data_IF_356923549471
#
_entry.id   IF_356923549471
#
_cell.length_a   1.000
_cell.length_b   1.000
_cell.length_c   1.000
_cell.angle_alpha   90.00
_cell.angle_beta   90.00
_cell.angle_gamma   90.00
#
_symmetry.space_group_name_H-M   'P 1'
#
loop_
_entity.id
_entity.type
_entity.pdbx_description
1 polymer ?
#
# COMPACT_ATOMS: atom_id res chain seq x y z
N UNK A 1 13.87 -1.36 3.11
CA UNK A 1 15.11 -1.54 3.86
C UNK A 1 14.29 -2.40 4.64
N UNK A 2 14.95 -4.04 4.40
CA UNK A 2 15.23 -4.76 5.53
C UNK A 2 15.89 -4.09 6.87
N UNK A 3 15.53 -3.67 7.97
CA UNK A 3 16.07 -3.49 8.86
C UNK A 3 16.96 -4.56 9.42
N UNK A 4 18.61 -4.77 9.64
CA UNK A 4 18.76 -6.17 9.86
C UNK A 4 18.86 -6.05 11.01
N UNK A 5 18.64 -7.12 11.71
CA UNK A 5 18.33 -7.53 13.16
C UNK A 5 20.04 -7.46 13.67
N UNK A 6 20.85 -7.81 12.73
CA UNK A 6 22.50 -7.87 13.07
C UNK A 6 22.69 -6.81 14.10
N UNK A 7 22.30 -5.56 12.63
CA UNK A 7 22.98 -4.03 12.73
C UNK A 7 21.60 -3.16 13.62
N UNK A 8 21.01 -3.78 13.59
CA UNK A 8 19.99 -3.11 14.82
C UNK A 8 20.30 -2.72 15.89
N UNK A 9 20.66 -1.53 16.63
CA UNK A 9 20.85 -0.94 17.74
C UNK A 9 19.57 -0.55 18.44
N UNK A 10 19.01 -1.64 19.32
CA UNK A 10 18.23 -0.96 20.38
C UNK A 10 18.14 0.25 21.01
N UNK A 11 17.40 1.28 21.12
CA UNK A 11 17.44 2.62 21.66
C UNK A 11 17.75 3.59 21.02
N UNK A 12 19.03 2.96 19.89
CA UNK A 12 19.65 4.31 18.96
C UNK A 12 19.02 4.51 17.91
N UNK A 13 18.71 3.39 16.83
CA UNK A 13 18.10 3.48 15.53
C UNK A 13 16.79 3.57 15.27
N UNK A 14 16.56 5.11 14.68
CA UNK A 14 14.97 5.59 14.48
C UNK A 14 14.83 5.19 13.48
N UNK A 15 13.94 4.74 12.52
CA UNK A 15 12.83 4.27 11.30
C UNK A 15 12.52 5.87 10.80
N UNK A 16 12.61 6.86 10.50
CA UNK A 16 11.95 7.66 9.69
C UNK A 16 11.28 7.05 8.57
N UNK A 17 10.01 6.84 8.43
CA UNK A 17 9.60 6.67 7.10
C UNK A 17 9.63 8.06 5.86
N UNK A 18 9.96 7.43 4.72
CA UNK A 18 9.98 8.48 3.55
C UNK A 18 8.73 9.08 3.34
N UNK A 19 9.69 10.52 3.11
CA UNK A 19 7.98 11.35 2.94
C UNK A 19 7.81 11.40 1.20
N UNK A 20 6.60 11.52 0.90
CA UNK A 20 6.41 11.95 -0.97
C UNK A 20 7.06 13.30 -1.06
N UNK A 21 7.49 13.29 -2.35
CA UNK A 21 7.62 14.56 -3.25
C UNK A 21 6.48 15.44 -2.83
N UNK A 22 5.52 15.28 -2.60
CA UNK A 22 4.58 16.78 -2.55
C UNK A 22 4.01 16.52 -1.04
N UNK A 23 4.89 15.61 0.15
CA UNK A 23 4.64 16.45 1.61
C UNK A 23 5.50 17.48 1.81
N UNK A 24 4.67 18.33 2.59
CA UNK A 24 4.81 19.87 3.11
C UNK A 24 6.08 19.85 3.71
N UNK A 25 6.93 20.97 3.67
CA UNK A 25 8.44 20.54 4.60
C UNK A 25 8.10 21.17 5.94
N UNK A 26 7.12 21.94 5.85
CA UNK A 26 6.38 22.58 7.13
C UNK A 26 5.15 22.96 7.13
N UNK A 27 4.58 22.17 8.00
CA UNK A 27 2.85 22.25 8.25
C UNK A 27 2.73 21.16 7.33
N UNK A 28 0.80 21.10 7.24
CA UNK A 28 0.74 20.08 6.48
C UNK A 28 -1.29 19.55 6.79
N UNK A 29 -1.73 18.86 5.66
CA UNK A 29 -3.15 18.74 6.04
C UNK A 29 -3.21 17.87 7.04
N UNK A 30 -4.28 17.95 8.28
CA UNK A 30 -4.29 17.60 10.24
C UNK A 30 -4.70 15.80 8.82
N UNK A 31 -4.75 14.70 10.04
CA UNK A 31 -4.98 13.15 10.05
C UNK A 31 -6.58 13.66 9.81
N UNK A 32 -7.01 12.67 9.28
CA UNK A 32 -8.37 12.66 8.43
C UNK A 32 -9.40 11.72 10.06
N UNK A 33 -8.49 11.32 11.25
CA UNK A 33 -9.16 11.05 12.43
C UNK A 33 -9.49 11.99 13.61
N UNK A 34 -10.81 12.40 13.18
CA UNK A 34 -11.34 13.07 13.79
C UNK A 34 -12.11 12.76 15.63
N UNK A 35 -12.65 11.94 15.70
CA UNK A 35 -12.91 10.89 16.91
C UNK A 35 -12.45 9.65 16.66
N UNK A 36 -12.12 9.07 17.89
CA UNK A 36 -11.81 8.24 18.25
C UNK A 36 -13.28 6.72 18.26
N UNK A 37 -13.85 6.27 17.05
CA UNK A 37 -14.55 5.12 17.23
C UNK A 37 -13.54 3.91 16.68
N UNK A 38 -13.32 3.50 17.43
CA UNK A 38 -12.24 1.73 17.58
C UNK A 38 -13.26 0.52 17.50
N UNK A 39 -13.61 -0.57 16.17
CA UNK A 39 -12.89 0.62 15.18
C UNK A 39 -13.95 0.98 14.50
N UNK A 40 -13.72 1.96 13.43
CA UNK A 40 -14.38 2.92 12.91
C UNK A 40 -15.28 2.10 11.89
N UNK A 41 -16.62 2.16 12.23
CA UNK A 41 -17.57 1.12 10.88
C UNK A 41 -17.08 1.71 9.54
N UNK A 42 -17.10 1.12 8.82
CA UNK A 42 -15.95 1.54 7.03
C UNK A 42 -16.35 0.52 6.19
N UNK A 43 -16.58 1.08 5.10
CA UNK A 43 -17.86 0.08 4.08
C UNK A 43 -16.23 -1.43 3.65
N UNK A 44 -14.92 -1.20 3.75
CA UNK A 44 -13.76 -1.72 3.44
C UNK A 44 -13.26 -2.43 4.72
N UNK A 45 -12.98 -3.59 5.11
CA UNK A 45 -12.00 -3.87 5.52
C UNK A 45 -11.19 -4.09 5.38
N UNK A 46 -10.37 -4.57 4.38
CA UNK A 46 -9.28 -4.50 3.92
C UNK A 46 -8.87 -4.43 2.44
N UNK A 47 -7.90 -2.85 2.56
CA UNK A 47 -7.76 -2.37 1.50
C UNK A 47 -6.14 -2.33 0.52
N UNK A 48 -5.80 -2.51 -0.28
CA UNK A 48 -4.96 -2.41 -1.44
C UNK A 48 -4.75 -1.25 -2.85
N UNK A 49 -4.26 -0.65 -3.23
CA UNK A 49 -4.36 0.10 -4.57
C UNK A 49 -3.00 0.50 -4.80
N UNK A 50 -2.35 -0.12 -5.65
CA UNK A 50 -0.92 -0.12 -6.43
C UNK A 50 -0.58 -1.01 -7.23
N UNK A 51 1.06 -1.36 -7.83
CA UNK A 51 1.35 -1.57 -8.92
C UNK A 51 1.95 -2.84 -8.52
N UNK A 52 1.71 -3.85 -9.62
CA UNK A 52 2.04 -5.12 -9.71
C UNK A 52 3.22 -5.65 -10.37
N UNK A 53 3.77 -5.27 -9.91
CA UNK A 53 5.62 -6.03 -10.39
C UNK A 53 5.36 -7.36 -11.30
N UNK A 54 5.79 -7.14 -12.32
CA UNK A 54 5.75 -8.31 -13.34
C UNK A 54 6.67 -9.42 -13.28
N UNK A 55 7.61 -8.86 -12.60
CA UNK A 55 9.17 -9.43 -12.89
C UNK A 55 10.02 -8.64 -11.17
N UNK A 56 10.98 -9.57 -10.96
CA UNK A 56 11.72 -9.16 -9.27
C UNK A 56 11.58 -9.04 -8.21
N UNK A 57 11.99 -8.46 -7.55
CA UNK A 57 11.71 -7.74 -5.92
C UNK A 57 10.52 -7.53 -5.86
N UNK A 58 9.76 -8.61 -4.93
CA UNK A 58 8.16 -7.75 -4.75
C UNK A 58 7.29 -8.42 -5.54
N UNK A 59 7.80 -9.23 -6.53
CA UNK A 59 6.47 -9.34 -7.60
C UNK A 59 5.62 -10.89 -6.82
N UNK A 60 6.28 -11.59 -6.38
CA UNK A 60 5.21 -12.93 -6.05
C UNK A 60 4.67 -12.03 -4.58
N UNK A 61 5.09 -11.29 -3.61
CA UNK A 61 4.00 -10.94 -2.71
C UNK A 61 2.62 -10.15 -3.49
N UNK A 62 2.93 -9.45 -4.61
CA UNK A 62 1.70 -8.33 -4.84
C UNK A 62 1.16 -9.36 -5.85
N UNK A 63 1.67 -10.40 -6.33
CA UNK A 63 1.05 -10.81 -7.67
C UNK A 63 -0.24 -12.03 -6.45
N UNK A 64 0.12 -12.76 -5.31
CA UNK A 64 -0.57 -13.09 -3.90
C UNK A 64 -1.61 -12.42 -4.27
N UNK A 65 -1.80 -11.28 -4.37
CA UNK A 65 -3.12 -10.41 -3.22
C UNK A 65 -4.18 -10.64 -3.96
N UNK A 66 -4.18 -11.02 -5.66
CA UNK A 66 -5.07 -11.73 -6.15
C UNK A 66 -5.64 -12.86 -5.64
N UNK A 67 -5.17 -13.60 -4.75
CA UNK A 67 -5.99 -14.73 -4.10
C UNK A 67 -7.06 -13.98 -2.88
N UNK A 68 -6.20 -13.33 -2.42
CA UNK A 68 -7.09 -12.89 -0.94
C UNK A 68 -8.73 -12.02 -1.25
N UNK A 69 -8.34 -11.40 -2.75
CA UNK A 69 -9.21 -10.34 -3.59
C UNK A 69 -10.60 -11.03 -3.33
N UNK A 70 -11.48 -10.50 -2.66
CA UNK A 70 -12.71 -11.01 -2.80
C UNK A 70 -13.68 -9.75 -3.30
N UNK A 71 -13.15 -9.05 -3.91
CA UNK A 71 -13.95 -8.29 -4.62
C UNK A 71 -15.75 -7.38 -3.68
N UNK A 72 -15.83 -7.59 -2.29
CA UNK A 72 -16.70 -6.88 -1.49
C UNK A 72 -16.38 -6.33 -0.49
N UNK A 73 -15.20 -6.46 0.78
CA UNK A 73 -15.00 -5.74 1.79
C UNK A 73 -13.33 -6.17 1.45
N UNK A 74 -12.77 -7.16 1.07
CA UNK A 74 -11.45 -7.21 0.78
C UNK A 74 -10.86 -6.54 -0.37
N UNK A 75 -10.55 -5.76 -0.82
CA UNK A 75 -10.22 -4.67 -1.82
C UNK A 75 -9.10 -4.36 -2.20
N UNK A 76 -8.22 -4.94 -3.28
CA UNK A 76 -6.35 -5.76 -3.53
C UNK A 76 -6.64 -5.19 -5.01
N UNK A 77 -6.67 -4.35 -5.35
CA UNK A 77 -6.84 -3.54 -6.54
C UNK A 77 -5.36 -3.26 -7.08
N UNK A 78 -4.47 -3.83 -7.86
CA UNK A 78 -2.90 -3.95 -8.99
C UNK A 78 -3.21 -3.51 -10.48
N UNK A 79 -2.18 -2.97 -10.43
CA UNK A 79 -2.08 -2.46 -12.10
C UNK A 79 -0.51 -2.79 -12.32
N UNK A 80 -0.58 -2.97 -13.85
CA UNK A 80 0.65 -3.33 -14.52
C UNK A 80 1.17 -2.42 -15.04
N UNK A 81 0.89 -1.22 -14.99
CA UNK A 81 1.23 0.07 -15.58
C UNK A 81 2.42 1.07 -14.86
N UNK A 82 3.43 0.52 -15.46
CA UNK A 82 4.45 1.09 -14.37
C UNK A 82 6.14 0.63 -15.29
N UNK A 83 7.20 1.45 -14.88
CA UNK A 83 8.11 1.56 -15.88
C UNK A 83 8.39 1.49 -17.68
N UNK A 84 9.41 1.26 -17.97
CA UNK A 84 8.59 1.22 -19.86
C UNK A 84 8.25 -0.09 -20.48
N UNK A 85 8.70 -1.35 -19.63
CA UNK A 85 8.96 -2.35 -20.54
C UNK A 85 8.02 -3.24 -19.95
N UNK A 86 6.74 -2.66 -18.75
CA UNK A 86 5.76 -3.59 -18.68
C UNK A 86 5.05 -4.45 -19.59
N UNK A 87 4.83 -3.35 -20.66
CA UNK A 87 4.35 -4.05 -21.67
C UNK A 87 4.35 -5.33 -22.28
N UNK A 88 5.74 -5.34 -22.09
CA UNK A 88 6.68 -6.72 -22.61
C UNK A 88 5.98 -7.84 -21.69
N UNK A 89 5.88 -7.55 -20.70
CA UNK A 89 6.00 -8.76 -19.79
C UNK A 89 4.75 -8.80 -19.26
N UNK A 90 3.72 -8.14 -19.88
CA UNK A 90 2.03 -8.49 -19.96
C UNK A 90 1.87 -9.80 -19.86
N UNK A 91 1.03 -10.29 -19.17
CA UNK A 91 0.70 -11.20 -18.54
C UNK A 91 -0.82 -11.46 -19.21
N UNK A 92 -1.73 -12.33 -19.33
CA UNK A 92 -3.18 -12.47 -19.57
C UNK A 92 -4.14 -12.09 -18.71
N UNK A 93 -3.80 -11.59 -17.03
CA UNK A 93 -4.49 -10.89 -16.20
C UNK A 93 -4.21 -9.32 -16.63
N UNK A 94 -3.32 -9.16 -16.84
CA UNK A 94 -2.96 -7.34 -17.07
C UNK A 94 -4.37 -6.37 -17.26
N UNK A 95 -5.00 -6.57 -18.10
CA UNK A 95 -5.97 -5.92 -19.18
C UNK A 95 -7.25 -5.92 -18.05
N UNK A 96 -7.81 -7.29 -17.28
CA UNK A 96 -8.72 -6.70 -16.40
C UNK A 96 -8.67 -6.46 -15.44
N UNK A 97 -6.74 -6.63 -14.55
CA UNK A 97 -6.83 -6.26 -13.15
C UNK A 97 -6.59 -4.24 -13.72
N UNK A 98 -5.89 -3.68 -14.82
CA UNK A 98 -6.08 -2.57 -14.94
C UNK A 98 -7.26 -1.79 -15.23
N UNK A 99 -8.31 -2.52 -16.03
CA UNK A 99 -9.76 -2.17 -16.00
C UNK A 99 -10.28 -1.89 -14.61
N UNK A 100 -9.75 -2.92 -13.81
CA UNK A 100 -10.76 -3.13 -12.33
C UNK A 100 -10.40 -1.70 -11.52
N UNK A 101 -8.83 -1.88 -11.77
CA UNK A 101 -7.91 -0.34 -11.56
C UNK A 101 -8.20 0.99 -11.39
N UNK A 102 -9.02 0.95 -12.65
CA UNK A 102 -9.27 2.79 -13.26
C UNK A 102 -10.56 2.97 -12.38
N UNK A 103 -11.74 2.29 -11.76
CA UNK A 103 -12.83 2.13 -11.24
C UNK A 103 -12.71 2.76 -10.20
N UNK A 104 -11.75 2.91 -9.64
CA UNK A 104 -11.55 3.35 -7.64
C UNK A 104 -10.42 4.45 -8.03
N UNK A 105 -11.15 5.16 -6.90
CA UNK A 105 -10.25 6.54 -6.47
C UNK A 105 -9.62 5.85 -5.16
N UNK A 106 -8.30 6.57 -5.09
CA UNK A 106 -6.98 5.93 -4.20
C UNK A 106 -7.50 6.51 -2.72
N UNK A 107 -7.50 8.02 -2.47
CA UNK A 107 -7.99 8.50 -1.41
C UNK A 107 -9.08 8.27 -0.73
N UNK A 108 -10.46 7.76 -1.79
CA UNK A 108 -11.78 7.48 -1.31
C UNK A 108 -11.60 6.13 -0.67
N UNK A 109 -10.58 5.11 -1.21
CA UNK A 109 -10.97 3.93 -0.85
C UNK A 109 -10.00 3.80 0.19
N UNK A 110 -8.82 4.42 0.73
CA UNK A 110 -8.55 4.79 2.10
C UNK A 110 -8.87 5.22 2.77
N UNK A 111 -9.70 6.10 2.89
CA UNK A 111 -10.63 7.14 3.56
C UNK A 111 -11.60 5.95 4.57
N UNK A 112 -12.10 4.94 3.28
CA UNK A 112 -13.32 3.95 3.52
C UNK A 112 -12.60 2.81 3.52
N UNK A 113 -11.56 2.62 4.51
CA UNK A 113 -11.33 1.17 5.04
C UNK A 113 -10.77 1.44 6.68
N UNK A 114 -11.06 -0.23 7.07
CA UNK A 114 -10.65 0.04 8.35
C UNK A 114 -8.67 -0.19 8.61
N UNK A 115 -8.38 -1.28 7.49
CA UNK A 115 -7.29 -1.84 7.59
C UNK A 115 -6.30 -1.39 6.34
N UNK A 116 -5.35 -0.98 6.03
CA UNK A 116 -4.62 -0.67 4.69
C UNK A 116 -3.93 -1.41 4.84
N UNK A 117 -3.58 -2.42 3.63
CA UNK A 117 -2.42 -3.24 3.39
C UNK A 117 -0.93 -2.26 2.77
N UNK A 118 0.11 -2.67 3.68
CA UNK A 118 1.82 -1.90 3.42
C UNK A 118 2.31 -3.29 3.06
N UNK A 119 2.25 -4.01 1.67
CA UNK A 119 2.97 -4.95 1.30
C UNK A 119 4.48 -4.32 0.77
N UNK A 120 5.64 -5.53 0.53
CA UNK A 120 6.59 -4.56 0.11
C UNK A 120 6.69 -4.51 -1.06
N UNK A 121 7.75 -3.16 -1.40
CA UNK A 121 7.58 -2.71 -2.97
C UNK A 121 9.27 -3.22 -2.87
N UNK A 122 9.58 -2.56 -4.30
CA UNK A 122 10.92 -2.54 -5.13
C UNK A 122 12.26 -1.74 -4.59
N UNK A 123 11.03 -1.19 -3.55
CA UNK A 123 12.21 0.45 -2.98
C UNK A 123 12.31 -0.06 -1.47
N UNK A 124 12.85 0.97 -0.71
CA UNK A 124 13.27 0.55 0.51
C UNK A 124 12.62 1.44 1.48
N UNK A 125 11.97 2.26 0.88
CA UNK A 125 10.74 3.27 1.89
C UNK A 125 9.95 3.49 1.02
N UNK A 126 8.28 3.42 1.67
CA UNK A 126 7.21 3.34 1.05
C UNK A 126 6.61 4.61 1.50
N UNK A 127 5.97 5.36 1.15
CA UNK A 127 4.73 6.38 1.29
C UNK A 127 3.54 5.56 2.19
N UNK A 128 3.37 4.74 2.09
CA UNK A 128 1.84 4.26 1.72
C UNK A 128 1.33 4.32 3.67
N UNK A 129 2.77 4.01 4.26
CA UNK A 129 2.49 3.69 5.75
C UNK A 129 2.36 5.20 6.21
N UNK A 130 2.64 6.14 6.04
CA UNK A 130 2.06 7.48 6.48
C UNK A 130 0.82 7.84 5.48
N UNK A 131 0.69 7.37 4.46
CA UNK A 131 -0.92 7.89 3.48
C UNK A 131 -1.91 6.89 4.69
N UNK A 132 -1.49 5.38 5.34
CA UNK A 132 -2.46 4.86 5.79
C UNK A 132 -2.93 5.67 6.90
N UNK A 133 -1.16 6.12 8.03
CA UNK A 133 -1.94 6.57 9.21
C UNK A 133 -2.47 8.14 9.29
N UNK A 134 -2.10 8.85 7.81
CA UNK A 134 -3.20 10.06 7.96
C UNK A 134 -4.12 10.05 7.57
N UNK A 135 -4.80 8.94 6.97
CA UNK A 135 -6.44 8.22 6.60
C UNK A 135 -7.23 7.21 7.27
N UNK A 136 -6.32 7.79 8.67
CA UNK A 136 -6.68 7.01 9.66
C UNK A 136 -7.09 5.36 9.63
N UNK A 137 -6.21 4.63 9.16
CA UNK A 137 -6.26 3.51 8.01
C UNK A 137 -5.28 2.59 8.97
N UNK A 138 -6.12 1.53 9.88
CA UNK A 138 -4.76 0.72 10.45
C UNK A 138 -3.85 -0.33 9.27
N UNK A 139 -2.30 0.53 9.13
CA UNK A 139 -1.39 -0.15 8.67
C UNK A 139 -1.21 -1.45 8.88
N UNK A 140 -1.41 -2.39 7.89
CA UNK A 140 -0.75 -3.76 8.01
C UNK A 140 0.20 -4.05 7.10
N UNK A 141 1.39 -4.45 7.47
CA UNK A 141 2.74 -4.45 7.52
C UNK A 141 2.79 -5.60 6.83
N UNK A 142 3.04 -6.39 5.10
CA UNK A 142 3.40 -7.80 5.17
C UNK A 142 4.98 -7.75 4.45
N UNK A 143 5.86 -7.86 5.23
CA UNK A 143 7.17 -8.48 4.76
C UNK A 143 6.95 -10.08 4.58
N UNK A 144 8.09 -10.40 3.53
CA UNK A 144 8.51 -11.13 3.11
C UNK A 144 9.92 -11.31 4.03
N UNK A 145 10.09 -12.93 5.04
CA UNK A 145 11.73 -13.16 5.38
C UNK A 145 12.61 -12.50 4.83
#
# INVERSE_FOLDING_TARGET
ASISTENFRPKFDVSIPLFSKDHPRTGGDRGFLRFNTIPPLRKYMLVFKGKRYLTGIGSDTRNALYHVHNGEDVVLLTTCKHGKDWQKHKDTRCDRDNAEYEKYDYREMLHNATFCLVPRGRRLGSFRFLEALQAACIPVMLSNG
#
